data_IF_023540349836
#
_entry.id   IF_023540349836
#
_cell.length_a   1.000
_cell.length_b   1.000
_cell.length_c   1.000
_cell.angle_alpha   90.00
_cell.angle_beta   90.00
_cell.angle_gamma   90.00
#
_symmetry.space_group_name_H-M   'P 1'
#
loop_
_entity.id
_entity.type
_entity.pdbx_description
1 polymer ?
#
# COMPACT_ATOMS: atom_id res chain seq x y z
N UNK A 1 -9.89 19.67 12.18
CA UNK A 1 -8.91 19.31 11.22
C UNK A 1 -7.60 19.48 12.01
N UNK A 2 -7.11 18.36 12.90
CA UNK A 2 -5.34 18.26 12.70
C UNK A 2 -4.68 18.54 11.88
N UNK A 3 -3.63 19.55 12.39
CA UNK A 3 -2.78 19.90 11.04
C UNK A 3 -1.67 18.41 11.68
N UNK A 4 -0.62 18.22 10.70
CA UNK A 4 0.34 17.84 11.18
C UNK A 4 1.17 18.18 12.23
N UNK A 5 1.46 19.29 12.53
CA UNK A 5 2.52 20.26 13.57
C UNK A 5 1.44 19.41 14.57
N UNK A 6 0.35 19.88 14.93
CA UNK A 6 -0.59 19.97 16.08
C UNK A 6 -0.86 18.79 16.63
N UNK A 7 -0.23 17.41 15.46
CA UNK A 7 -0.33 16.32 15.94
C UNK A 7 0.82 16.10 16.79
N UNK A 8 1.93 16.49 15.78
CA UNK A 8 3.52 16.62 16.05
C UNK A 8 3.74 16.73 17.59
N UNK A 9 3.48 18.25 18.05
CA UNK A 9 3.09 18.69 19.33
C UNK A 9 2.83 18.06 20.20
N UNK A 10 1.42 17.21 19.96
CA UNK A 10 0.50 16.25 20.85
C UNK A 10 1.61 14.99 21.09
N UNK A 11 2.01 14.55 20.29
CA UNK A 11 2.80 13.05 20.47
C UNK A 11 4.41 13.71 20.95
N UNK A 12 4.97 14.71 21.15
CA UNK A 12 5.65 15.03 21.64
C UNK A 12 5.48 15.44 23.64
N UNK A 13 4.39 15.54 23.96
CA UNK A 13 4.00 15.75 24.84
C UNK A 13 3.99 14.39 26.12
N UNK A 14 4.01 13.14 24.84
CA UNK A 14 4.16 11.78 25.81
C UNK A 14 5.24 11.65 26.04
N UNK A 15 5.74 10.74 27.00
CA UNK A 15 7.06 10.24 27.27
C UNK A 15 7.78 9.60 26.63
N UNK A 16 8.73 9.57 26.68
CA UNK A 16 9.80 8.39 26.02
C UNK A 16 9.71 7.29 25.17
N UNK A 17 8.70 6.70 25.80
CA UNK A 17 8.59 4.51 25.94
C UNK A 17 7.43 4.75 25.45
N UNK A 18 6.84 5.62 25.98
CA UNK A 18 5.17 6.11 25.18
C UNK A 18 5.23 6.52 23.56
N UNK A 19 6.40 7.49 22.96
CA UNK A 19 6.34 7.80 21.74
C UNK A 19 7.38 6.34 21.53
N UNK A 20 7.83 5.73 21.48
CA UNK A 20 8.50 4.37 21.37
C UNK A 20 7.32 3.22 20.97
N UNK A 21 6.43 3.15 21.88
CA UNK A 21 5.15 1.82 21.54
C UNK A 21 4.26 2.85 20.48
N UNK A 22 3.61 3.80 20.96
CA UNK A 22 3.36 4.85 19.37
C UNK A 22 3.67 4.42 17.96
N UNK A 23 5.33 4.48 17.96
CA UNK A 23 5.81 4.20 16.67
C UNK A 23 5.85 2.93 16.41
N UNK A 24 5.86 1.92 17.11
CA UNK A 24 5.61 0.13 16.84
C UNK A 24 4.53 -0.09 16.37
N UNK A 25 3.44 1.01 17.12
CA UNK A 25 1.60 0.46 17.18
C UNK A 25 1.26 1.10 15.59
N UNK A 26 1.60 2.16 15.06
CA UNK A 26 1.55 3.22 13.95
C UNK A 26 1.90 2.70 12.93
N UNK A 27 3.36 1.59 13.12
CA UNK A 27 3.87 0.79 11.75
C UNK A 27 3.16 0.30 11.69
N UNK A 28 2.64 -0.72 12.73
CA UNK A 28 1.91 -1.92 12.45
C UNK A 28 0.29 -2.09 11.95
N UNK A 29 -0.15 -0.45 12.35
CA UNK A 29 -1.35 -0.22 11.58
C UNK A 29 -1.06 0.41 10.14
N UNK A 30 -0.27 1.05 10.00
CA UNK A 30 -0.09 1.46 8.13
C UNK A 30 0.15 -0.02 7.58
N UNK A 31 1.64 -0.79 7.94
CA UNK A 31 1.13 -2.32 7.37
C UNK A 31 0.15 -2.90 7.55
N UNK A 32 -0.62 -3.10 8.76
CA UNK A 32 -2.31 -3.81 8.57
C UNK A 32 -3.18 -3.30 7.17
N UNK A 33 -2.91 -1.79 6.71
CA UNK A 33 -3.58 -1.30 6.03
C UNK A 33 -3.57 -1.11 4.70
N UNK A 34 -2.00 -1.44 4.14
CA UNK A 34 -1.48 -1.63 3.51
C UNK A 34 -1.32 -3.68 2.68
N UNK A 35 -1.85 -4.12 4.32
CA UNK A 35 -1.81 -5.76 3.39
C UNK A 35 -3.44 -5.39 3.02
N UNK A 36 -4.36 -5.06 3.68
CA UNK A 36 -5.85 -5.02 3.09
C UNK A 36 -6.00 -4.65 1.70
N UNK A 37 -5.17 -3.55 1.38
CA UNK A 37 -5.14 -2.73 0.03
C UNK A 37 -4.52 -4.76 -0.80
N UNK A 38 -3.45 -4.78 -0.58
CA UNK A 38 -2.99 -5.92 -1.16
C UNK A 38 -3.88 -7.14 -1.56
N UNK A 39 -4.85 -7.42 -0.55
CA UNK A 39 -5.58 -8.39 -0.41
C UNK A 39 -7.15 -8.10 -1.52
N UNK A 40 -7.08 -6.61 -1.21
CA UNK A 40 -8.29 -6.57 -2.41
C UNK A 40 -7.37 -6.90 -3.85
N UNK A 41 -6.98 -6.52 -4.19
CA UNK A 41 -6.01 -6.79 -5.62
C UNK A 41 -6.14 -7.96 -5.65
N UNK A 42 -5.37 -8.67 -4.60
CA UNK A 42 -5.07 -10.25 -4.97
C UNK A 42 -6.29 -11.07 -4.94
N UNK A 43 -7.80 -10.42 -4.68
CA UNK A 43 -9.00 -11.13 -4.95
C UNK A 43 -9.19 -11.06 -6.21
N UNK A 44 -9.30 -9.76 -6.52
CA UNK A 44 -9.80 -9.34 -7.71
C UNK A 44 -8.68 -9.91 -9.37
N UNK A 45 -7.65 -10.18 -9.00
CA UNK A 45 -6.69 -10.85 -9.85
C UNK A 45 -7.26 -12.26 -9.67
N UNK A 46 -7.39 -13.35 -8.54
CA UNK A 46 -7.31 -14.22 -8.84
C UNK A 46 -9.30 -14.88 -9.54
N UNK A 47 -10.02 -13.71 -8.97
CA UNK A 47 -10.95 -13.55 -10.03
C UNK A 47 -10.90 -13.81 -11.73
N UNK A 48 -10.59 -12.77 -11.82
CA UNK A 48 -10.17 -12.69 -13.49
C UNK A 48 -9.24 -13.80 -13.87
N UNK A 49 -8.30 -14.38 -12.73
CA UNK A 49 -7.30 -15.35 -13.55
C UNK A 49 -8.52 -16.99 -13.79
N UNK A 50 -9.29 -17.29 -12.58
CA UNK A 50 -10.43 -17.98 -12.84
C UNK A 50 -11.46 -17.68 -13.87
N UNK A 51 -11.80 -16.88 -14.37
CA UNK A 51 -12.79 -16.65 -15.15
C UNK A 51 -12.33 -16.83 -16.39
N UNK A 52 -11.10 -17.03 -16.91
CA UNK A 52 -10.60 -17.55 -18.05
C UNK A 52 -10.44 -16.54 -19.01
N UNK A 53 -10.46 -15.03 -18.50
CA UNK A 53 -10.62 -14.04 -19.90
C UNK A 53 -9.49 -13.81 -19.64
N UNK A 54 -8.65 -13.98 -19.01
CA UNK A 54 -6.72 -13.44 -18.93
C UNK A 54 -6.31 -14.04 -20.22
N UNK A 55 -5.71 -12.63 -21.14
CA UNK A 55 -4.88 -13.32 -22.47
C UNK A 55 -3.50 -14.19 -21.68
N UNK A 56 -2.73 -15.28 -22.28
CA UNK A 56 -2.01 -15.99 -22.43
C UNK A 56 -0.68 -14.90 -22.68
N UNK A 57 0.34 -14.59 -22.10
CA UNK A 57 1.47 -13.62 -21.85
C UNK A 57 2.30 -14.32 -21.32
N UNK A 58 3.67 -14.06 -21.98
CA UNK A 58 5.14 -14.90 -21.14
C UNK A 58 5.37 -13.39 -20.52
N UNK A 59 6.71 -13.75 -19.24
CA UNK A 59 7.05 -12.67 -18.52
C UNK A 59 7.56 -11.99 -19.02
N UNK A 60 8.19 -11.50 -20.02
CA UNK A 60 8.84 -10.70 -21.00
C UNK A 60 8.19 -9.75 -21.54
N UNK A 61 6.66 -9.98 -21.70
CA UNK A 61 5.86 -9.46 -22.25
C UNK A 61 5.12 -8.49 -21.13
N UNK A 62 4.48 -9.11 -20.06
CA UNK A 62 3.87 -8.74 -18.70
C UNK A 62 4.42 -7.57 -18.54
N UNK A 63 6.05 -7.74 -18.02
CA UNK A 63 6.89 -6.69 -17.46
C UNK A 63 7.11 -5.65 -18.58
N UNK A 64 7.26 -5.97 -19.65
CA UNK A 64 7.24 -4.54 -20.89
C UNK A 64 5.58 -4.24 -20.39
N UNK A 65 4.54 -4.34 -20.73
CA UNK A 65 3.36 -3.42 -20.22
C UNK A 65 3.40 -3.72 -18.68
N UNK A 66 3.92 -3.80 -18.06
CA UNK A 66 3.57 -3.53 -16.67
C UNK A 66 4.86 -1.83 -16.70
N UNK A 67 5.71 -1.76 -17.32
CA UNK A 67 6.66 -1.08 -17.89
C UNK A 67 6.36 0.43 -18.32
N UNK A 68 5.33 -0.08 -19.51
CA UNK A 68 4.76 1.36 -20.07
C UNK A 68 3.69 1.51 -19.22
N UNK A 69 2.88 0.95 -18.93
CA UNK A 69 1.98 1.51 -18.00
C UNK A 69 2.44 2.20 -16.88
N UNK A 70 3.49 2.15 -16.17
CA UNK A 70 4.16 3.24 -14.89
C UNK A 70 4.51 4.68 -15.94
N UNK A 71 4.95 4.58 -17.39
CA UNK A 71 5.61 5.53 -17.95
C UNK A 71 4.25 6.39 -18.46
N UNK A 72 3.44 5.94 -18.64
CA UNK A 72 2.19 6.61 -19.02
C UNK A 72 1.35 7.29 -18.14
N UNK A 73 1.53 7.00 -16.96
CA UNK A 73 1.07 8.33 -16.20
C UNK A 73 2.07 9.76 -15.68
N UNK A 74 3.38 9.33 -16.44
CA UNK A 74 3.70 10.84 -16.60
C UNK A 74 2.86 12.21 -17.33
N UNK A 75 2.16 11.85 -18.06
CA UNK A 75 1.41 13.52 -18.63
C UNK A 75 0.43 14.01 -17.99
#
# INVERSE_FOLDING_TARGET
>A
MNTLDQTLDTIMSLSFEERKTLIEILNKRIIAERREEIVAEVSEAKALYHSGKLKEMNANDSINELHNSLLDVKE
#
